data_IF_459846510193
#
_entry.id   IF_459846510193
#
_cell.length_a   1.000
_cell.length_b   1.000
_cell.length_c   1.000
_cell.angle_alpha   90.00
_cell.angle_beta   90.00
_cell.angle_gamma   90.00
#
_symmetry.space_group_name_H-M   'P 1'
#
loop_
_entity.id
_entity.type
_entity.pdbx_description
1 polymer ?
#
# COMPACT_ATOMS: atom_id res chain seq x y z
N UNK A 1 49.24 -45.77 20.41
CA UNK A 1 50.02 -46.30 19.89
C UNK A 1 49.99 -47.33 18.53
N UNK A 2 50.11 -46.88 17.96
CA UNK A 2 50.66 -47.21 16.06
C UNK A 2 51.17 -46.20 15.27
N UNK A 3 52.00 -46.94 14.74
CA UNK A 3 53.21 -46.12 14.11
C UNK A 3 53.32 -46.26 12.76
N UNK A 4 53.20 -45.21 11.70
CA UNK A 4 53.90 -44.86 10.77
C UNK A 4 54.22 -45.19 9.27
N UNK A 5 53.80 -44.76 8.47
CA UNK A 5 54.15 -45.21 7.11
C UNK A 5 54.22 -43.61 6.21
N UNK A 6 55.83 -43.54 6.46
CA UNK A 6 55.99 -41.71 5.76
C UNK A 6 56.45 -42.33 3.86
N UNK A 7 55.73 -41.82 2.79
CA UNK A 7 55.81 -41.21 1.57
C UNK A 7 56.03 -40.29 0.78
N UNK A 8 57.49 -39.90 0.48
CA UNK A 8 57.58 -38.61 0.06
C UNK A 8 58.09 -39.03 -1.68
N UNK A 9 56.98 -37.76 -2.24
CA UNK A 9 57.40 -38.24 -3.82
C UNK A 9 56.37 -37.09 -4.64
N UNK A 10 57.15 -36.05 -4.69
CA UNK A 10 58.29 -35.58 -5.84
C UNK A 10 58.17 -34.69 -6.69
N UNK A 11 57.64 -33.78 -7.69
CA UNK A 11 58.33 -33.25 -8.64
C UNK A 11 56.56 -32.67 -9.00
N UNK A 12 56.40 -31.63 -9.29
CA UNK A 12 56.27 -30.64 -10.80
C UNK A 12 55.97 -29.55 -10.85
N UNK A 13 56.85 -28.61 -10.56
CA UNK A 13 56.56 -27.06 -10.72
C UNK A 13 55.97 -27.39 -12.05
N UNK A 14 54.09 -26.52 -12.11
CA UNK A 14 53.49 -26.51 -13.39
C UNK A 14 52.55 -25.09 -13.18
N UNK A 15 53.75 -24.23 -13.96
CA UNK A 15 53.11 -22.51 -13.69
C UNK A 15 52.11 -22.47 -14.80
N UNK A 16 51.12 -22.45 -13.88
CA UNK A 16 49.87 -21.99 -15.08
C UNK A 16 49.64 -20.49 -15.34
N UNK A 17 49.86 -19.95 -16.68
CA UNK A 17 50.00 -18.59 -16.63
C UNK A 17 48.70 -18.38 -15.79
N UNK A 18 48.05 -16.87 -15.36
CA UNK A 18 47.56 -16.40 -14.80
C UNK A 18 46.16 -15.74 -16.33
N UNK A 19 45.13 -16.24 -16.18
CA UNK A 19 44.50 -15.42 -17.06
C UNK A 19 44.36 -14.05 -17.07
N UNK A 20 44.60 -13.32 -17.63
CA UNK A 20 44.01 -11.94 -17.75
C UNK A 20 42.08 -11.66 -17.37
N UNK A 21 42.36 -10.20 -16.95
CA UNK A 21 40.83 -9.89 -16.49
C UNK A 21 39.53 -9.69 -17.33
N UNK A 22 39.19 -11.01 -17.64
CA UNK A 22 37.79 -10.12 -18.41
C UNK A 22 37.28 -8.93 -17.25
N UNK A 23 37.33 -7.69 -18.31
CA UNK A 23 36.60 -6.78 -17.35
C UNK A 23 35.06 -7.15 -17.83
N UNK A 24 34.21 -7.29 -16.71
CA UNK A 24 33.15 -7.14 -16.42
C UNK A 24 32.32 -6.07 -16.99
N UNK A 25 31.91 -6.42 -18.07
CA UNK A 25 31.08 -4.87 -19.10
C UNK A 25 29.65 -4.21 -17.66
N UNK A 26 29.72 -3.20 -17.12
CA UNK A 26 28.84 -2.69 -15.96
C UNK A 26 27.63 -3.45 -15.95
N UNK A 27 26.73 -3.76 -15.41
CA UNK A 27 25.51 -4.45 -15.64
C UNK A 27 24.47 -3.39 -16.10
N UNK A 28 24.07 -3.46 -17.20
CA UNK A 28 22.95 -2.37 -18.14
C UNK A 28 22.26 -1.92 -17.46
N UNK A 29 22.15 -0.61 -17.19
CA UNK A 29 21.16 -0.01 -16.24
C UNK A 29 19.16 -0.95 -16.12
N UNK A 30 19.17 -0.81 -15.60
CA UNK A 30 17.64 -1.74 -15.87
C UNK A 30 16.19 -0.55 -16.21
N UNK A 31 15.62 -1.19 -16.77
CA UNK A 31 14.62 -0.32 -17.44
C UNK A 31 13.52 0.32 -16.47
N UNK A 32 14.67 1.74 -16.40
CA UNK A 32 13.59 2.30 -15.83
C UNK A 32 11.82 2.37 -16.15
N UNK A 33 10.92 1.54 -15.69
CA UNK A 33 9.54 2.07 -15.67
C UNK A 33 9.53 3.24 -15.57
N UNK A 34 9.03 3.90 -16.16
CA UNK A 34 8.23 5.57 -16.47
C UNK A 34 6.81 5.31 -15.88
N UNK A 35 6.71 5.47 -13.77
CA UNK A 35 5.72 5.13 -13.82
C UNK A 35 4.56 5.82 -14.14
N UNK A 36 3.59 5.63 -14.80
CA UNK A 36 2.76 6.29 -15.87
C UNK A 36 1.98 6.29 -14.31
N UNK A 37 1.64 7.43 -13.69
CA UNK A 37 0.61 7.46 -12.63
C UNK A 37 -0.79 7.59 -13.04
N UNK A 38 -1.76 6.81 -13.62
CA UNK A 38 -3.16 7.08 -14.02
C UNK A 38 -3.35 7.74 -12.92
N UNK A 39 -4.13 9.52 -13.52
CA UNK A 39 -4.65 10.75 -12.75
C UNK A 39 -5.98 9.83 -12.84
N UNK A 40 -6.56 9.19 -13.54
CA UNK A 40 -8.20 9.02 -13.66
C UNK A 40 -8.71 7.54 -12.42
N UNK A 41 -9.48 7.73 -11.98
CA UNK A 41 -10.28 6.68 -11.39
C UNK A 41 -10.99 5.83 -11.73
N UNK A 42 -11.13 4.20 -11.15
CA UNK A 42 -11.38 3.43 -12.23
C UNK A 42 -12.20 2.49 -11.62
N UNK A 43 -13.32 2.08 -12.21
CA UNK A 43 -14.46 1.23 -11.66
C UNK A 43 -14.01 -0.28 -11.47
N UNK A 44 -14.59 -0.91 -10.69
CA UNK A 44 -14.11 -1.95 -10.07
C UNK A 44 -14.24 -3.52 -11.40
N UNK A 45 -15.09 -2.96 -12.61
CA UNK A 45 -14.64 -3.41 -13.86
C UNK A 45 -13.02 -3.65 -14.53
N UNK A 46 -12.47 -1.93 -14.52
CA UNK A 46 -11.31 -1.60 -14.67
C UNK A 46 -10.48 -1.81 -13.86
N UNK A 47 -10.60 -2.43 -12.83
CA UNK A 47 -9.44 -2.78 -12.06
C UNK A 47 -8.92 -4.39 -12.30
N UNK A 48 -9.68 -4.58 -13.01
CA UNK A 48 -9.29 -6.82 -12.84
C UNK A 48 -9.34 -7.59 -11.71
N UNK A 49 -10.22 -6.93 -10.64
CA UNK A 49 -10.71 -7.56 -9.27
C UNK A 49 -10.81 -9.46 -10.03
N UNK A 50 -10.81 -10.46 -9.15
CA UNK A 50 -11.13 -11.63 -9.10
C UNK A 50 -12.83 -11.17 -9.07
N UNK A 51 -13.93 -12.53 -9.08
CA UNK A 51 -14.90 -11.61 -8.71
C UNK A 51 -15.91 -11.92 -7.49
N UNK A 52 -15.19 -12.21 -6.94
CA UNK A 52 -15.47 -12.48 -5.18
C UNK A 52 -15.24 -11.41 -4.89
N UNK A 53 -13.97 -10.46 -4.67
CA UNK A 53 -13.44 -9.24 -4.67
C UNK A 53 -14.47 -8.15 -4.90
N UNK A 54 -14.89 -8.15 -6.41
CA UNK A 54 -15.40 -7.01 -7.16
C UNK A 54 -16.84 -7.29 -6.30
N UNK A 55 -17.20 -8.01 -6.14
CA UNK A 55 -18.73 -8.30 -5.89
C UNK A 55 -18.70 -7.43 -4.45
N UNK A 56 -17.62 -7.79 -3.49
CA UNK A 56 -16.99 -7.01 -1.86
C UNK A 56 -16.97 -5.95 -2.27
N UNK A 57 -16.55 -5.39 -3.47
CA UNK A 57 -16.23 -3.75 -3.46
C UNK A 57 -17.69 -3.03 -3.77
N UNK A 58 -18.04 -3.75 -4.96
CA UNK A 58 -19.03 -2.96 -5.47
C UNK A 58 -20.36 -2.76 -4.05
N UNK A 59 -20.53 -3.83 -3.40
CA UNK A 59 -21.18 -3.94 -1.98
C UNK A 59 -21.06 -2.64 -1.06
N UNK A 60 -19.42 -2.54 -0.62
CA UNK A 60 -18.57 -1.50 -0.14
C UNK A 60 -19.47 -0.56 -0.91
N UNK A 61 -18.88 -0.04 -1.97
CA UNK A 61 -19.23 1.00 -2.71
C UNK A 61 -20.28 1.58 -2.59
N UNK A 62 -21.66 0.93 -2.76
CA UNK A 62 -22.80 1.17 -2.80
C UNK A 62 -23.50 1.74 -1.25
N UNK A 63 -22.76 1.34 -0.24
CA UNK A 63 -22.65 2.16 1.16
C UNK A 63 -22.66 3.72 1.22
N UNK A 64 -21.57 4.58 0.13
CA UNK A 64 -21.42 5.62 0.18
C UNK A 64 -21.26 6.33 1.34
N UNK A 65 -20.56 5.98 2.59
CA UNK A 65 -20.07 6.50 3.86
C UNK A 65 -18.98 5.80 3.89
N UNK A 66 -18.37 6.14 5.38
CA UNK A 66 -16.80 5.70 5.97
C UNK A 66 -17.51 5.80 7.71
N UNK A 67 -17.42 4.55 8.15
CA UNK A 67 -17.98 3.92 9.33
C UNK A 67 -16.63 3.61 10.04
N UNK A 68 -16.38 3.79 11.80
CA UNK A 68 -15.21 3.10 12.12
C UNK A 68 -15.91 1.96 12.50
N UNK A 69 -15.33 0.91 13.24
CA UNK A 69 -15.86 -0.74 13.69
C UNK A 69 -17.19 -0.49 14.49
N UNK A 70 -17.62 -0.03 15.38
CA UNK A 70 -18.85 0.31 16.07
C UNK A 70 -19.39 1.82 15.83
N UNK A 71 -20.12 1.87 15.72
CA UNK A 71 -20.95 2.92 15.90
C UNK A 71 -22.89 3.05 17.15
N UNK A 72 -22.82 4.67 16.84
CA UNK A 72 -24.09 4.61 17.63
C UNK A 72 -23.78 4.96 19.02
N UNK A 73 -24.92 5.22 19.58
CA UNK A 73 -24.98 5.19 21.05
C UNK A 73 -24.04 4.01 22.14
N UNK A 74 -24.68 2.80 21.76
CA UNK A 74 -24.26 1.62 22.19
C UNK A 74 -23.39 1.08 21.90
N UNK A 75 -22.21 1.88 20.67
CA UNK A 75 -21.39 1.13 20.11
C UNK A 75 -21.25 -0.02 19.48
N UNK A 76 -22.72 0.12 18.50
CA UNK A 76 -23.09 -1.12 17.83
C UNK A 76 -22.08 -1.34 16.96
N UNK A 77 -21.63 -3.04 16.33
CA UNK A 77 -21.36 -3.06 14.90
C UNK A 77 -21.61 -2.33 14.05
N UNK A 78 -20.57 -1.80 12.77
CA UNK A 78 -20.74 -0.87 11.80
C UNK A 78 -21.12 -2.35 10.73
N UNK A 79 -22.33 -2.20 9.94
CA UNK A 79 -22.31 -3.02 8.84
C UNK A 79 -21.57 -2.40 7.72
N UNK A 80 -21.04 -0.58 7.80
CA UNK A 80 -20.05 -0.38 6.65
C UNK A 80 -18.35 -1.20 6.85
N UNK A 81 -18.55 -0.48 8.28
CA UNK A 81 -16.87 -1.54 8.52
C UNK A 81 -16.93 -3.00 8.72
N UNK A 82 -18.14 -3.94 8.34
CA UNK A 82 -17.94 -5.35 8.26
C UNK A 82 -18.01 -5.30 6.66
N UNK A 83 -18.88 -4.32 5.64
CA UNK A 83 -18.61 -4.68 4.36
C UNK A 83 -17.02 -4.45 3.93
N UNK A 84 -16.23 -3.79 4.52
CA UNK A 84 -14.98 -3.45 4.23
C UNK A 84 -13.68 -4.58 4.59
N UNK A 85 -14.29 -5.03 5.90
CA UNK A 85 -13.38 -6.25 6.20
C UNK A 85 -13.85 -7.55 5.52
N UNK A 86 -15.35 -7.33 4.70
CA UNK A 86 -15.48 -8.69 3.10
C UNK A 86 -14.16 -8.30 2.69
N UNK A 87 -14.00 -7.07 2.08
CA UNK A 87 -13.29 -7.07 0.85
C UNK A 87 -12.05 -7.27 1.07
N UNK A 88 -11.23 -6.86 2.11
CA UNK A 88 -9.91 -7.15 2.98
C UNK A 88 -9.94 -8.55 2.96
N UNK A 89 -11.10 -9.87 3.15
CA UNK A 89 -10.81 -11.20 2.94
C UNK A 89 -11.12 -11.76 1.54
N UNK A 90 -11.81 -10.96 1.25
CA UNK A 90 -12.20 -11.54 -0.42
C UNK A 90 -10.68 -10.92 -1.58
N UNK A 91 -10.14 -9.60 -1.24
CA UNK A 91 -9.22 -9.13 -2.07
C UNK A 91 -7.18 -9.37 -2.38
N UNK A 92 -6.43 -10.22 -2.99
CA UNK A 92 -5.49 -10.76 -2.01
C UNK A 92 -4.68 -9.10 -2.41
N UNK A 93 -3.47 -8.84 -1.51
CA UNK A 93 -2.65 -8.11 -1.57
C UNK A 93 -2.07 -6.68 -2.66
N UNK A 94 -2.60 -7.37 -3.97
CA UNK A 94 -2.50 -6.73 -4.89
C UNK A 94 -3.66 -6.09 -5.60
N UNK A 95 -4.22 -6.69 -5.57
CA UNK A 95 -6.00 -6.20 -5.54
C UNK A 95 -6.50 -5.04 -4.57
N UNK A 96 -6.12 -5.35 -2.91
CA UNK A 96 -6.31 -4.32 -2.02
C UNK A 96 -5.65 -2.78 -2.17
N UNK A 97 -4.26 -3.24 -3.17
CA UNK A 97 -3.21 -2.06 -3.32
C UNK A 97 -4.56 -1.08 -4.58
N UNK A 98 -4.83 -1.88 -5.06
CA UNK A 98 -5.47 -1.50 -6.42
C UNK A 98 -6.44 -0.57 -6.84
N UNK A 99 -6.75 -0.58 -5.16
CA UNK A 99 -8.12 0.01 -4.66
C UNK A 99 -7.89 1.54 -4.60
N UNK A 100 -6.60 2.09 -4.16
CA UNK A 100 -6.90 3.15 -3.75
C UNK A 100 -7.04 4.19 -5.41
N UNK A 101 -7.34 3.31 -6.32
CA UNK A 101 -7.58 4.30 -7.11
C UNK A 101 -9.81 4.06 -7.66
N UNK A 102 -10.00 3.13 -6.97
CA UNK A 102 -11.41 3.48 -7.14
C UNK A 102 -12.27 4.19 -7.26
N UNK A 103 -13.33 4.37 -7.96
CA UNK A 103 -14.16 5.72 -8.20
C UNK A 103 -14.92 5.77 -7.01
N UNK A 104 -14.79 4.93 -6.23
CA UNK A 104 -15.97 5.40 -5.07
C UNK A 104 -15.03 5.87 -3.69
N UNK A 105 -15.42 7.29 -3.12
CA UNK A 105 -14.72 7.78 -2.41
C UNK A 105 -14.42 6.70 -0.89
N UNK A 106 -15.84 6.29 -0.42
CA UNK A 106 -15.27 5.49 0.87
C UNK A 106 -14.50 3.81 0.63
N UNK A 107 -14.03 3.59 -0.55
CA UNK A 107 -13.58 2.51 -1.46
C UNK A 107 -11.69 2.59 -1.03
N UNK A 108 -11.54 4.21 -1.61
CA UNK A 108 -10.39 5.14 -1.30
C UNK A 108 -10.01 5.25 0.30
N UNK A 109 -10.97 5.77 0.64
CA UNK A 109 -10.43 5.73 2.18
C UNK A 109 -10.16 4.60 3.10
N UNK A 110 -11.02 3.74 2.95
CA UNK A 110 -10.48 2.86 3.61
C UNK A 110 -9.31 2.11 3.26
N UNK A 111 -8.92 1.62 2.26
CA UNK A 111 -8.30 0.98 2.17
C UNK A 111 -6.87 2.01 2.41
N UNK A 112 -6.79 3.16 1.94
CA UNK A 112 -5.44 4.19 2.26
C UNK A 112 -5.20 4.08 3.74
N UNK A 113 -6.32 4.38 4.49
CA UNK A 113 -6.58 3.95 6.49
C UNK A 113 -5.89 3.04 6.76
N UNK A 114 -6.49 1.63 6.48
CA UNK A 114 -5.55 0.19 6.64
C UNK A 114 -4.10 0.49 6.72
N UNK A 115 -3.73 0.58 5.13
CA UNK A 115 -2.30 0.80 4.80
C UNK A 115 -1.57 1.77 5.64
N UNK A 116 -1.91 2.89 6.40
CA UNK A 116 -1.53 4.37 6.92
C UNK A 116 -1.07 3.34 7.93
N UNK A 117 -1.94 3.01 8.72
CA UNK A 117 -2.09 1.95 10.12
C UNK A 117 -1.40 0.81 10.35
N UNK A 118 -0.55 0.55 8.88
CA UNK A 118 0.28 -0.57 8.65
C UNK A 118 -0.41 -1.98 9.23
N UNK A 119 -1.94 -2.04 9.05
CA UNK A 119 -2.60 -3.58 9.18
C UNK A 119 -2.08 -3.96 8.34
N UNK A 120 -1.56 -4.03 7.28
CA UNK A 120 -1.28 -4.86 5.77
C UNK A 120 0.26 -4.35 4.93
N UNK A 121 0.87 -5.10 4.65
CA UNK A 121 1.92 -4.82 4.03
C UNK A 121 1.60 -4.31 1.95
N UNK A 122 0.77 -2.98 2.40
CA UNK A 122 -0.05 -2.73 1.15
C UNK A 122 1.27 -1.38 0.76
N UNK A 123 1.93 -1.46 -0.76
CA UNK A 123 3.07 -0.63 -0.63
C UNK A 123 2.20 0.64 -1.58
N UNK A 124 0.71 1.14 -1.56
CA UNK A 124 0.86 2.45 -2.10
C UNK A 124 2.77 3.42 -2.02
N UNK A 125 2.56 3.66 -3.13
CA UNK A 125 3.92 4.83 -3.25
C UNK A 125 3.39 5.79 -2.21
N UNK A 126 4.29 6.93 -2.11
CA UNK A 126 4.30 8.35 -1.23
C UNK A 126 3.69 9.37 -1.95
N UNK A 127 3.56 9.13 -3.65
CA UNK A 127 2.87 9.91 -4.58
C UNK A 127 1.62 9.74 -4.28
N UNK A 128 0.70 8.28 -4.57
CA UNK A 128 -0.14 7.94 -3.88
C UNK A 128 -0.82 8.74 -2.80
N UNK A 129 -0.06 8.62 -1.90
CA UNK A 129 -0.73 8.98 -0.69
C UNK A 129 -1.03 10.61 -0.79
N UNK A 130 0.23 11.20 -1.32
CA UNK A 130 0.15 12.85 -1.53
C UNK A 130 -1.13 12.98 -2.55
N UNK A 131 -1.49 12.35 -3.19
CA UNK A 131 -2.67 12.54 -4.64
C UNK A 131 -4.09 12.36 -3.57
N UNK A 132 -3.89 11.47 -2.68
CA UNK A 132 -5.12 10.76 -2.01
C UNK A 132 -5.37 11.80 -0.90
N UNK A 133 -4.35 12.68 -0.17
CA UNK A 133 -4.44 13.31 0.60
C UNK A 133 -5.14 14.84 -0.15
N UNK A 134 -4.95 15.26 -1.14
CA UNK A 134 -6.03 16.17 -1.72
C UNK A 134 -7.40 15.79 -2.57
N UNK A 135 -7.38 14.56 -2.09
CA UNK A 135 -9.00 13.91 -3.07
C UNK A 135 -9.73 15.08 -2.17
N UNK A 136 -10.72 15.94 -3.56
CA UNK A 136 -11.69 16.77 -2.95
C UNK A 136 -13.46 15.88 -3.00
N UNK A 137 -13.09 14.74 -3.15
CA UNK A 137 -14.39 14.05 -3.29
C UNK A 137 -14.83 14.12 -1.21
N UNK A 138 -16.24 14.77 -0.78
CA UNK A 138 -16.98 14.69 -0.11
C UNK A 138 -17.88 13.44 0.46
N UNK A 139 -17.58 12.87 1.70
CA UNK A 139 -18.53 11.72 2.23
C UNK A 139 -18.63 11.62 3.61
N UNK A 140 -19.90 10.99 3.82
CA UNK A 140 -20.57 11.06 5.43
C UNK A 140 -19.84 10.29 5.91
N UNK A 141 -19.47 10.56 7.17
CA UNK A 141 -18.49 9.78 8.05
C UNK A 141 -19.75 9.63 9.42
N UNK A 142 -18.66 7.95 10.25
CA UNK A 142 -19.38 8.32 11.91
C UNK A 142 -18.43 7.46 12.31
N UNK A 143 -17.78 7.72 13.31
CA UNK A 143 -17.13 7.40 14.45
C UNK A 143 -17.52 7.54 15.84
N UNK A 144 -17.31 6.25 16.10
CA UNK A 144 -18.59 5.81 17.33
C UNK A 144 -20.03 6.37 17.09
N UNK A 145 -20.34 7.52 18.03
CA UNK A 145 -21.30 8.37 17.89
C UNK A 145 -21.10 9.84 17.51
N UNK A 146 -20.20 9.99 16.47
CA UNK A 146 -20.07 11.31 15.96
C UNK A 146 -20.10 10.85 14.69
N UNK A 147 -21.14 11.40 14.27
CA UNK A 147 -21.63 11.40 12.68
C UNK A 147 -20.96 13.08 11.80
N UNK A 148 -20.78 12.72 10.83
CA UNK A 148 -20.30 14.45 10.02
C UNK A 148 -20.14 14.17 8.89
N UNK A 149 -19.25 14.99 7.90
CA UNK A 149 -18.86 15.03 6.70
C UNK A 149 -17.51 15.14 6.16
N UNK A 150 -16.88 14.36 5.69
CA UNK A 150 -15.51 14.78 5.42
C UNK A 150 -15.10 14.83 3.99
N UNK A 151 -13.98 15.22 3.52
CA UNK A 151 -13.07 14.93 1.99
C UNK A 151 -12.17 13.63 2.30
N UNK A 152 -12.03 12.79 1.42
CA UNK A 152 -11.28 11.48 1.47
C UNK A 152 -9.64 11.92 1.62
N UNK A 153 -9.24 13.38 1.06
CA UNK A 153 -8.04 14.34 1.04
C UNK A 153 -8.17 14.30 3.05
N UNK A 154 -9.10 14.83 3.43
CA UNK A 154 -8.97 15.45 5.10
C UNK A 154 -8.83 14.05 6.03
N UNK A 155 -9.72 12.77 5.71
CA UNK A 155 -9.55 11.82 6.42
C UNK A 155 -8.10 11.04 6.00
N UNK A 156 -7.40 11.21 5.13
CA UNK A 156 -6.11 10.87 4.60
C UNK A 156 -4.91 11.46 5.51
N UNK A 157 -5.34 12.92 5.58
CA UNK A 157 -4.29 13.82 6.20
C UNK A 157 -4.29 13.29 7.96
N UNK A 158 -5.91 13.22 7.96
CA UNK A 158 -6.20 13.06 9.50
C UNK A 158 -5.31 11.76 9.66
N UNK A 159 -5.88 10.33 9.14
CA UNK A 159 -4.85 9.23 9.42
C UNK A 159 -3.20 9.60 9.70
N UNK A 160 -2.87 10.12 8.47
CA UNK A 160 -1.31 10.34 8.12
C UNK A 160 -0.89 10.86 9.38
N UNK A 161 -1.59 11.62 10.18
CA UNK A 161 -1.32 12.43 11.47
C UNK A 161 -1.04 11.65 12.65
N UNK A 162 -2.21 10.99 13.28
CA UNK A 162 -2.24 10.69 13.78
C UNK A 162 -2.17 9.20 14.43
N UNK A 163 -2.62 8.35 13.24
CA UNK A 163 -2.44 6.95 13.51
C UNK A 163 -1.62 6.20 12.46
N UNK A 164 -1.00 6.59 11.76
CA UNK A 164 0.19 6.65 10.76
C UNK A 164 1.46 5.26 11.86
N UNK A 165 1.43 4.20 11.25
CA UNK A 165 2.23 3.43 12.25
C UNK A 165 4.12 3.90 11.52
N UNK A 166 4.52 4.53 11.00
CA UNK A 166 5.29 4.96 10.30
C UNK A 166 5.53 6.13 10.52
N UNK A 167 5.77 7.04 11.50
CA UNK A 167 5.51 8.39 12.02
C UNK A 167 6.73 9.48 11.01
N UNK A 168 7.76 8.75 10.91
CA UNK A 168 8.65 9.38 10.03
C UNK A 168 8.29 9.75 8.33
N UNK A 169 8.01 8.29 7.96
CA UNK A 169 7.36 8.38 6.27
C UNK A 169 6.14 9.72 6.59
N UNK A 170 5.03 9.19 7.43
CA UNK A 170 4.04 10.49 7.26
C UNK A 170 4.58 11.53 7.56
N UNK A 171 5.00 12.05 8.39
CA UNK A 171 5.68 13.25 8.52
C UNK A 171 6.61 13.34 6.98
N UNK A 172 7.00 12.76 6.64
CA UNK A 172 7.73 13.66 4.72
C UNK A 172 6.30 13.69 4.10
N UNK A 173 5.34 12.44 3.95
CA UNK A 173 4.54 12.59 3.48
C UNK A 173 3.43 13.99 3.46
N UNK A 174 3.57 13.98 5.00
CA UNK A 174 2.24 15.53 5.28
C UNK A 174 3.12 16.60 4.82
N UNK A 175 4.49 16.76 4.93
CA UNK A 175 5.47 17.79 4.24
C UNK A 175 5.16 18.40 2.70
N UNK A 176 4.45 17.32 2.00
CA UNK A 176 4.58 17.60 0.34
C UNK A 176 3.30 17.24 0.12
N UNK A 177 2.00 17.91 1.18
CA UNK A 177 0.62 18.14 1.08
C UNK A 177 0.82 19.48 0.60
N UNK A 178 0.07 19.88 -0.16
CA UNK A 178 -0.09 21.76 -0.57
C UNK A 178 -0.71 21.98 0.62
N UNK A 179 -0.34 23.40 0.84
CA UNK A 179 -1.57 23.60 2.05
C UNK A 179 -3.32 23.51 1.38
N UNK A 180 -4.02 23.38 2.17
CA UNK A 180 -5.16 23.76 1.60
C UNK A 180 -5.67 25.00 1.72
N UNK A 181 -6.21 25.64 0.95
CA UNK A 181 -6.75 26.83 0.82
C UNK A 181 -7.63 27.48 1.43
N UNK A 182 -7.18 28.43 2.25
CA UNK A 182 -8.30 28.70 3.28
C UNK A 182 -9.21 28.94 2.57
N UNK A 183 -10.63 29.04 2.87
CA UNK A 183 -11.96 29.30 2.34
C UNK A 183 -11.59 31.48 2.82
#
# INVERSE_FOLDING_TARGET
MNVIHTIIAGCAAFTLGAPAPLLAAPPAPAPTMKTHVPSRLLTTAELGLSPRAAAAVDALAAMKRVESSHVGYAGSPSPVYAAFEAVVAAATPRELASLVRHVAPNVRAYVAQRQIRGDAPLSADDATLVTLATDPAVIETMDGCRGGTDTVGGLITNELRYNAKDKARAKAILERIPPTPTP
#
